data_IF_217948625727
#
_entry.id   IF_217948625727
#
_cell.length_a   1.000
_cell.length_b   1.000
_cell.length_c   1.000
_cell.angle_alpha   90.00
_cell.angle_beta   90.00
_cell.angle_gamma   90.00
#
_symmetry.space_group_name_H-M   'P 1'
#
loop_
_entity.id
_entity.type
_entity.pdbx_description
1 polymer ?
#
# COMPACT_ATOMS: atom_id res chain seq x y z
N UNK A 1 34.06 -6.07 27.86
CA UNK A 1 32.37 -5.84 27.10
C UNK A 1 32.28 -6.92 26.24
N UNK A 2 32.05 -7.71 26.47
CA UNK A 2 31.65 -9.45 25.45
C UNK A 2 30.51 -8.96 24.69
N UNK A 3 30.92 -9.51 23.45
CA UNK A 3 30.16 -9.02 22.20
C UNK A 3 28.96 -10.18 22.68
N UNK A 4 27.64 -8.78 22.11
CA UNK A 4 26.00 -9.26 22.86
C UNK A 4 25.80 -10.24 21.35
N UNK A 5 25.17 -11.61 22.02
CA UNK A 5 24.65 -12.64 21.18
C UNK A 5 23.39 -12.20 20.04
N UNK A 6 23.34 -13.16 19.29
CA UNK A 6 22.75 -12.71 18.07
C UNK A 6 21.05 -12.42 18.89
N UNK A 7 21.06 -13.03 19.97
CA UNK A 7 19.22 -12.93 20.39
C UNK A 7 19.24 -12.04 21.12
N UNK A 8 20.26 -11.46 22.04
CA UNK A 8 20.49 -9.71 22.48
C UNK A 8 20.29 -9.24 21.39
N UNK A 9 20.97 -9.21 20.27
CA UNK A 9 21.07 -7.97 19.33
C UNK A 9 19.10 -8.21 18.44
N UNK A 10 18.52 -9.56 18.33
CA UNK A 10 17.32 -9.31 17.97
C UNK A 10 16.59 -8.75 18.95
N UNK A 11 16.16 -9.13 19.61
CA UNK A 11 15.66 -8.56 20.76
C UNK A 11 15.60 -6.98 21.14
N UNK A 12 16.61 -6.45 21.10
CA UNK A 12 16.78 -5.06 20.91
C UNK A 12 16.12 -3.98 20.00
N UNK A 13 16.40 -4.98 18.35
CA UNK A 13 15.99 -4.59 17.24
C UNK A 13 14.32 -5.05 17.30
N UNK A 14 13.70 -5.87 18.03
CA UNK A 14 12.17 -5.87 18.05
C UNK A 14 12.15 -4.83 18.56
N UNK A 15 12.89 -4.65 19.80
CA UNK A 15 12.06 -3.51 20.89
C UNK A 15 12.02 -1.92 20.21
N UNK A 16 13.31 -1.74 19.24
CA UNK A 16 13.14 -0.61 18.56
C UNK A 16 11.85 -0.17 17.55
N UNK A 17 11.72 -1.18 16.31
CA UNK A 17 10.60 -1.80 15.81
C UNK A 17 9.73 -1.40 16.55
N UNK A 18 9.31 -2.26 17.70
CA UNK A 18 7.84 -1.81 18.16
C UNK A 18 7.90 -0.33 18.96
N UNK A 19 8.52 0.42 19.75
CA UNK A 19 8.40 1.68 19.69
C UNK A 19 7.81 2.42 18.32
N UNK A 20 9.24 2.30 17.55
CA UNK A 20 8.78 3.24 16.05
C UNK A 20 7.07 2.48 15.99
N UNK A 21 6.86 1.61 15.68
CA UNK A 21 5.42 1.50 14.80
C UNK A 21 4.50 2.15 16.12
N UNK A 22 4.65 2.23 17.54
CA UNK A 22 4.07 2.71 18.61
C UNK A 22 3.69 4.09 18.21
N UNK A 23 4.93 5.02 18.39
CA UNK A 23 4.90 5.99 18.28
C UNK A 23 4.16 6.75 16.54
N UNK A 24 4.19 6.05 15.81
CA UNK A 24 3.72 5.94 14.09
C UNK A 24 1.97 5.75 14.55
N UNK A 25 1.91 5.17 15.18
CA UNK A 25 0.19 4.95 15.52
C UNK A 25 0.21 6.00 16.50
N UNK A 26 0.45 6.29 17.30
CA UNK A 26 0.28 7.45 18.00
C UNK A 26 0.05 8.82 17.58
N UNK A 27 1.06 9.21 16.31
CA UNK A 27 1.15 9.95 16.02
C UNK A 27 0.01 10.26 14.42
N UNK A 28 -0.63 9.21 14.70
CA UNK A 28 -1.38 8.50 13.19
C UNK A 28 -1.13 8.49 11.96
N UNK A 29 0.07 8.81 11.85
CA UNK A 29 1.06 8.91 10.55
C UNK A 29 0.46 7.95 9.81
N UNK A 30 0.53 8.06 8.36
CA UNK A 30 0.18 7.22 7.41
C UNK A 30 1.46 6.34 7.00
N UNK A 31 1.43 5.41 6.16
CA UNK A 31 2.63 4.83 5.76
C UNK A 31 2.63 4.44 4.56
N UNK A 32 3.45 4.22 3.66
CA UNK A 32 3.69 4.24 2.42
C UNK A 32 2.67 3.84 1.89
N UNK A 33 2.33 2.40 2.08
CA UNK A 33 1.37 2.16 1.19
C UNK A 33 -0.58 2.80 1.34
N UNK A 34 -0.68 3.64 2.88
CA UNK A 34 -1.59 3.97 2.84
C UNK A 34 -1.58 5.22 1.95
N UNK A 35 -0.57 5.86 1.68
CA UNK A 35 0.04 6.71 0.62
C UNK A 35 -0.91 6.79 -0.71
N UNK A 36 -0.33 5.45 -1.01
CA UNK A 36 -0.07 4.87 -2.23
C UNK A 36 -1.68 4.26 -2.82
N UNK A 37 -2.16 3.69 -1.32
CA UNK A 37 -3.36 2.98 -1.65
C UNK A 37 -4.27 3.97 -1.72
N UNK A 38 -4.31 5.15 -0.90
CA UNK A 38 -5.32 6.61 -1.11
C UNK A 38 -4.85 7.09 -2.85
N UNK A 39 -4.26 7.45 -3.23
CA UNK A 39 -3.43 7.49 -4.50
C UNK A 39 -4.74 6.92 -5.75
N UNK A 40 -3.81 6.06 -5.53
CA UNK A 40 -4.66 4.67 -6.66
C UNK A 40 -6.13 4.64 -6.54
N UNK A 41 -6.96 4.63 -5.17
CA UNK A 41 -8.19 5.12 -4.97
C UNK A 41 -8.88 6.12 -5.93
N UNK A 42 -8.75 7.27 -5.47
CA UNK A 42 -8.77 8.79 -5.65
C UNK A 42 -8.53 8.79 -7.45
N UNK A 43 -7.67 8.21 -7.82
CA UNK A 43 -6.89 7.89 -9.52
C UNK A 43 -8.36 7.43 -9.78
N UNK A 44 -8.39 5.88 -9.92
CA UNK A 44 -9.30 5.31 -9.98
C UNK A 44 -11.09 5.83 -10.16
N UNK A 45 -11.20 6.19 -9.08
CA UNK A 45 -12.47 6.71 -8.96
C UNK A 45 -12.77 7.82 -9.73
N UNK A 46 -11.75 8.78 -9.91
CA UNK A 46 -11.69 10.11 -10.25
C UNK A 46 -12.33 9.65 -11.98
N UNK A 47 -10.77 8.88 -12.70
CA UNK A 47 -11.00 8.42 -14.21
C UNK A 47 -12.54 7.86 -14.65
N UNK A 48 -13.23 6.99 -13.33
CA UNK A 48 -14.26 6.42 -13.37
C UNK A 48 -15.23 6.86 -13.83
N UNK A 49 -15.53 8.05 -12.79
CA UNK A 49 -16.25 9.51 -13.20
C UNK A 49 -16.44 10.25 -13.93
N UNK A 50 -15.22 10.63 -14.61
CA UNK A 50 -15.40 11.97 -15.96
C UNK A 50 -14.97 10.76 -17.00
N UNK A 51 -15.52 8.75 -16.86
CA UNK A 51 -15.85 8.33 -18.08
C UNK A 51 -14.87 7.91 -18.63
N UNK A 52 -13.50 8.08 -18.19
CA UNK A 52 -12.19 8.18 -18.58
C UNK A 52 -11.67 7.10 -18.90
N UNK A 53 -11.87 5.46 -19.33
CA UNK A 53 -11.24 4.25 -19.13
C UNK A 53 -10.02 4.28 -19.67
N UNK A 54 -9.85 5.15 -20.82
CA UNK A 54 -8.29 5.25 -21.48
C UNK A 54 -6.94 6.00 -20.45
N UNK A 55 -7.87 6.58 -19.54
CA UNK A 55 -7.09 6.69 -18.49
C UNK A 55 -6.42 5.67 -17.22
N UNK A 56 -7.33 4.91 -17.19
CA UNK A 56 -6.99 3.65 -16.08
C UNK A 56 -6.18 2.72 -17.01
N UNK A 57 -6.30 2.55 -18.47
CA UNK A 57 -5.25 1.44 -18.89
C UNK A 57 -3.89 2.13 -18.99
N UNK A 58 -4.05 3.56 -19.13
CA UNK A 58 -2.74 4.72 -19.30
C UNK A 58 -1.86 4.08 -17.61
N UNK A 59 -2.55 3.67 -16.83
CA UNK A 59 -2.49 3.87 -15.59
C UNK A 59 -2.02 2.55 -14.91
N UNK A 60 -2.86 1.32 -15.64
CA UNK A 60 -2.07 0.28 -15.39
C UNK A 60 -1.15 -0.40 -16.58
N UNK A 61 -0.85 0.28 -17.25
CA UNK A 61 0.50 0.14 -18.09
C UNK A 61 1.53 0.29 -17.78
N UNK A 62 1.64 2.18 -16.77
CA UNK A 62 2.58 2.44 -15.83
C UNK A 62 3.15 1.63 -14.95
N UNK A 63 1.92 0.74 -13.98
CA UNK A 63 2.14 0.25 -12.72
C UNK A 63 2.55 -0.91 -13.33
N UNK A 64 2.27 -1.47 -14.27
CA UNK A 64 2.20 -2.68 -14.52
C UNK A 64 4.12 -2.61 -15.12
N UNK A 65 4.92 -1.78 -15.44
CA UNK A 65 5.53 -1.85 -16.51
C UNK A 65 6.75 -1.61 -15.40
N UNK A 66 6.25 -0.71 -14.54
CA UNK A 66 7.26 -0.53 -12.81
C UNK A 66 7.54 -2.25 -12.22
N UNK A 67 6.38 -3.08 -12.15
CA UNK A 67 6.19 -4.09 -11.34
C UNK A 67 6.96 -5.13 -12.19
N UNK A 68 7.32 -5.42 -13.56
CA UNK A 68 7.62 -5.88 -14.36
C UNK A 68 8.93 -5.69 -14.75
N UNK A 69 10.01 -4.79 -14.20
CA UNK A 69 11.12 -4.63 -14.26
C UNK A 69 12.09 -4.76 -12.99
N UNK A 70 10.68 -4.86 -11.80
CA UNK A 70 11.26 -5.48 -10.70
C UNK A 70 11.21 -6.89 -10.45
N UNK A 71 11.05 -7.79 -11.74
CA UNK A 71 10.58 -9.27 -11.95
C UNK A 71 9.16 -9.82 -11.71
N UNK A 72 8.33 -9.23 -11.38
CA UNK A 72 6.79 -9.27 -11.32
C UNK A 72 6.44 -10.16 -12.38
N UNK A 73 5.83 -11.06 -12.36
CA UNK A 73 4.94 -11.73 -13.86
C UNK A 73 3.95 -10.58 -14.00
N UNK A 74 4.47 -10.08 -15.71
CA UNK A 74 3.18 -8.78 -16.30
C UNK A 74 1.84 -9.24 -16.16
N UNK A 75 1.06 -10.07 -16.58
CA UNK A 75 0.18 -10.85 -16.60
C UNK A 75 -0.46 -10.82 -15.49
N UNK A 76 0.53 -11.83 -14.24
CA UNK A 76 -0.42 -11.33 -13.14
C UNK A 76 -0.53 -9.95 -12.58
N UNK A 77 0.29 -9.37 -12.75
CA UNK A 77 0.56 -7.61 -12.24
C UNK A 77 -1.15 -6.86 -12.74
N UNK A 78 -1.41 -7.14 -14.32
CA UNK A 78 -2.73 -6.83 -14.72
C UNK A 78 -3.92 -7.58 -14.11
N UNK A 79 -3.75 -8.96 -13.73
CA UNK A 79 -5.20 -9.49 -13.24
C UNK A 79 -5.10 -8.54 -12.11
N UNK A 80 -4.37 -8.31 -11.17
CA UNK A 80 -3.95 -7.86 -9.71
C UNK A 80 -4.61 -6.37 -10.03
N UNK A 81 -4.44 -5.06 -11.19
CA UNK A 81 -4.56 -4.53 -11.12
C UNK A 81 -5.90 -4.43 -11.38
N UNK A 82 -6.91 -5.03 -12.41
CA UNK A 82 -7.93 -5.03 -12.94
C UNK A 82 -9.33 -5.81 -11.61
N UNK A 83 -8.98 -6.21 -10.64
CA UNK A 83 -9.27 -6.78 -9.36
C UNK A 83 -9.29 -5.62 -8.68
N UNK A 84 -8.45 -4.50 -8.58
CA UNK A 84 -8.33 -3.52 -7.89
C UNK A 84 -9.46 -2.36 -8.57
N UNK A 85 -9.47 -2.02 -9.85
CA UNK A 85 -10.45 -1.23 -10.54
C UNK A 85 -11.73 -1.62 -10.22
N UNK A 86 -12.54 -3.25 -10.09
CA UNK A 86 -13.57 -3.70 -10.56
C UNK A 86 -13.57 -3.16 -8.43
N UNK A 87 -13.07 -3.17 -7.58
CA UNK A 87 -13.41 -3.30 -6.23
C UNK A 87 -13.79 -1.89 -5.87
N UNK A 88 -13.08 -0.82 -6.46
CA UNK A 88 -13.40 0.28 -6.15
C UNK A 88 -14.34 1.19 -7.11
N UNK A 89 -14.82 0.14 -8.23
CA UNK A 89 -15.96 0.32 -8.98
C UNK A 89 -17.29 0.22 -8.50
N UNK A 90 -17.03 -0.93 -7.25
CA UNK A 90 -18.27 -1.17 -6.25
C UNK A 90 -18.24 -0.86 -4.81
N UNK A 91 -17.44 -0.63 -4.28
CA UNK A 91 -17.00 -0.39 -2.56
C UNK A 91 -16.65 0.84 -2.30
N UNK A 92 -16.28 2.00 -2.55
CA UNK A 92 -16.23 3.35 -2.98
C UNK A 92 -15.47 3.43 -1.42
N UNK A 93 -14.26 2.37 -1.39
CA UNK A 93 -13.51 2.23 -0.06
C UNK A 93 -11.91 2.06 -0.36
N UNK A 94 -10.78 2.73 0.12
CA UNK A 94 -9.76 1.74 -0.06
C UNK A 94 -9.18 1.09 0.82
N UNK A 95 -9.71 1.76 2.45
CA UNK A 95 -9.29 1.01 3.60
C UNK A 95 -10.29 -0.14 4.27
N UNK A 96 -10.07 -0.84 5.04
CA UNK A 96 -10.52 -1.53 6.05
C UNK A 96 -10.48 -0.31 7.38
N UNK A 97 -11.68 -0.47 7.89
CA UNK A 97 -11.33 0.29 9.01
C UNK A 97 -9.87 0.21 10.27
N UNK A 98 -9.91 1.08 10.12
CA UNK A 98 -8.49 1.01 11.46
C UNK A 98 -8.68 1.53 12.40
N UNK A 99 -9.14 0.81 13.94
CA UNK A 99 -9.19 1.24 15.50
C UNK A 99 -8.41 1.63 15.55
N UNK A 100 -6.99 2.18 15.37
CA UNK A 100 -6.52 3.54 16.17
C UNK A 100 -7.15 4.88 15.85
N UNK A 101 -7.29 4.72 14.48
CA UNK A 101 -7.26 6.21 13.93
C UNK A 101 -9.07 6.54 14.77
N UNK A 102 -9.91 6.25 15.11
CA UNK A 102 -10.95 6.53 15.93
C UNK A 102 -10.75 6.50 17.55
N UNK A 103 -9.97 6.83 17.60
CA UNK A 103 -10.10 7.40 19.00
C UNK A 103 -10.43 9.03 19.31
#
# INVERSE_FOLDING_TARGET
MAPQTPDERNARQRERQQRLRDRHRDERRPDRDDVARALLFWAITSYLKEGRPDRIDQLSDAAVAVLSDQGFDKRASYDVFDGIVDRYARDDQPFRRKVHLRA
#
